data_IF_500298047454
#
_entry.id   IF_500298047454
#
_cell.length_a   1.000
_cell.length_b   1.000
_cell.length_c   1.000
_cell.angle_alpha   90.00
_cell.angle_beta   90.00
_cell.angle_gamma   90.00
#
_symmetry.space_group_name_H-M   'P 1'
#
loop_
_entity.id
_entity.type
_entity.pdbx_description
1 polymer ?
#
# COMPACT_ATOMS: atom_id res chain seq x y z
N UNK A 1 -5.06 -68.90 -11.84
CA UNK A 1 -5.91 -67.53 -11.61
C UNK A 1 -5.90 -67.69 -10.11
N UNK A 2 -4.73 -66.86 -9.44
CA UNK A 2 -5.27 -66.09 -8.24
C UNK A 2 -4.21 -64.97 -8.15
N UNK A 3 -4.78 -63.53 -8.02
CA UNK A 3 -4.19 -62.39 -8.17
C UNK A 3 -3.93 -61.73 -7.27
N UNK A 4 -2.02 -61.70 -7.83
CA UNK A 4 -1.00 -60.82 -6.89
C UNK A 4 -1.35 -59.47 -6.61
N UNK A 5 -1.99 -58.99 -5.46
CA UNK A 5 -1.82 -57.62 -5.14
C UNK A 5 -0.76 -57.97 -3.83
N UNK A 6 -0.19 -56.63 -4.05
CA UNK A 6 0.23 -55.89 -2.31
C UNK A 6 0.84 -54.15 -3.31
N UNK A 7 0.31 -53.61 -3.60
CA UNK A 7 0.58 -51.72 -3.69
C UNK A 7 1.78 -51.39 -3.38
N UNK A 8 2.92 -51.47 -3.65
CA UNK A 8 4.23 -50.87 -3.33
C UNK A 8 5.25 -50.18 -4.60
N UNK A 9 4.73 -49.20 -5.05
CA UNK A 9 5.63 -47.84 -5.51
C UNK A 9 4.63 -47.07 -6.25
N UNK A 10 4.03 -46.03 -5.69
CA UNK A 10 3.02 -44.78 -5.78
C UNK A 10 4.17 -44.18 -4.88
N UNK A 11 5.30 -43.61 -5.57
CA UNK A 11 6.41 -42.37 -5.18
C UNK A 11 5.45 -41.05 -5.64
N UNK A 12 4.15 -40.89 -4.98
CA UNK A 12 4.04 -40.03 -5.08
C UNK A 12 5.02 -39.15 -4.47
N UNK A 13 5.83 -38.43 -5.22
CA UNK A 13 6.35 -36.95 -5.46
C UNK A 13 5.47 -36.25 -5.75
N UNK A 14 4.85 -35.61 -4.29
CA UNK A 14 4.21 -34.42 -4.72
C UNK A 14 5.37 -33.55 -4.38
N UNK A 15 5.80 -32.96 -6.19
CA UNK A 15 6.21 -31.57 -6.63
C UNK A 15 5.19 -30.63 -5.47
N UNK A 16 5.66 -30.13 -4.46
CA UNK A 16 5.62 -28.84 -3.62
C UNK A 16 6.10 -28.18 -4.63
N UNK A 17 5.93 -27.70 -5.86
CA UNK A 17 5.76 -26.21 -6.91
C UNK A 17 5.45 -25.84 -5.63
N UNK A 18 6.55 -25.77 -4.84
CA UNK A 18 5.87 -24.01 -4.22
C UNK A 18 5.61 -23.10 -5.34
N UNK A 19 4.49 -22.81 -5.76
CA UNK A 19 3.95 -21.92 -6.44
C UNK A 19 4.35 -20.42 -5.53
N UNK A 20 5.50 -19.64 -5.98
CA UNK A 20 5.27 -18.28 -5.33
C UNK A 20 4.17 -18.15 -5.39
N UNK A 21 3.74 -17.93 -3.77
CA UNK A 21 2.43 -17.58 -3.81
C UNK A 21 2.64 -16.40 -3.91
N UNK A 22 1.74 -15.57 -4.81
CA UNK A 22 1.90 -13.95 -5.09
C UNK A 22 1.18 -13.37 -3.78
N UNK A 23 2.20 -13.01 -2.55
CA UNK A 23 1.64 -12.52 -1.12
C UNK A 23 1.36 -11.64 -1.21
N UNK A 24 -0.04 -11.61 -0.72
CA UNK A 24 -0.82 -9.75 -0.92
C UNK A 24 0.13 -9.03 -0.01
N UNK A 25 -0.40 -8.01 -0.24
CA UNK A 25 -0.12 -6.60 0.73
C UNK A 25 -1.17 -6.89 1.92
N UNK A 26 -0.84 -7.17 3.01
CA UNK A 26 -1.65 -7.39 4.12
C UNK A 26 -1.86 -6.22 4.44
N UNK A 27 -3.85 -6.57 4.18
CA UNK A 27 -4.58 -4.95 4.96
C UNK A 27 -4.32 -4.43 6.60
N UNK A 28 -3.93 -5.61 6.69
CA UNK A 28 -3.25 -5.09 8.14
C UNK A 28 -2.00 -3.75 8.27
N UNK A 29 -1.72 -3.92 7.52
CA UNK A 29 -0.33 -2.59 7.18
C UNK A 29 -0.65 -1.63 6.62
N UNK A 30 -1.75 -1.70 5.79
CA UNK A 30 -2.07 -0.28 4.35
C UNK A 30 -2.92 0.50 5.48
N UNK A 31 -3.51 -0.03 6.25
CA UNK A 31 -5.07 1.29 7.03
C UNK A 31 -4.06 1.56 8.40
N UNK A 32 -3.29 1.27 8.83
CA UNK A 32 -2.40 1.90 10.10
C UNK A 32 -1.00 2.63 9.57
N UNK A 33 -0.75 2.53 7.82
CA UNK A 33 0.69 3.52 7.58
C UNK A 33 -0.72 4.81 7.22
N UNK A 34 -1.80 4.43 6.49
CA UNK A 34 -2.32 5.77 6.34
C UNK A 34 -2.64 6.76 7.35
N UNK A 35 -3.49 5.71 8.42
CA UNK A 35 -4.05 6.69 9.91
C UNK A 35 -2.10 7.26 10.16
N UNK A 36 -1.14 6.66 10.46
CA UNK A 36 0.01 6.93 10.76
C UNK A 36 0.67 8.52 9.80
N UNK A 37 0.62 8.41 8.69
CA UNK A 37 0.74 9.74 7.68
C UNK A 37 -0.42 10.70 8.44
N UNK A 38 -1.32 10.30 7.93
CA UNK A 38 -2.75 11.68 8.83
C UNK A 38 -1.99 12.32 10.02
N UNK A 39 -1.64 11.38 11.15
CA UNK A 39 -1.58 11.39 12.44
C UNK A 39 -0.20 12.96 12.32
N UNK A 40 0.71 12.19 11.67
CA UNK A 40 1.96 13.11 11.62
C UNK A 40 1.54 13.99 11.04
N UNK A 41 0.73 14.04 9.61
CA UNK A 41 0.57 15.78 8.81
C UNK A 41 0.28 16.25 9.85
N UNK A 42 -1.27 16.29 10.17
CA UNK A 42 -1.95 17.06 11.44
C UNK A 42 -1.01 17.53 12.28
N UNK A 43 -0.06 16.67 12.80
CA UNK A 43 0.75 17.09 13.94
C UNK A 43 1.43 17.94 13.54
N UNK A 44 2.33 18.24 12.54
CA UNK A 44 2.96 19.39 12.03
C UNK A 44 2.43 20.50 11.25
N UNK A 45 1.13 20.46 10.48
CA UNK A 45 0.10 21.31 10.30
C UNK A 45 -0.98 20.31 9.93
N UNK A 46 -1.84 21.25 10.76
CA UNK A 46 -3.74 21.17 10.23
C UNK A 46 -3.49 20.75 8.49
N UNK A 47 -4.21 19.48 8.19
CA UNK A 47 -4.55 19.61 6.98
C UNK A 47 -5.80 19.58 6.55
N UNK A 48 -6.07 20.64 6.10
CA UNK A 48 -7.90 21.07 5.72
C UNK A 48 -8.56 20.17 4.80
N UNK A 49 -9.48 19.25 5.04
CA UNK A 49 -10.23 18.13 4.23
C UNK A 49 -10.63 18.34 3.38
N UNK A 50 -11.52 19.80 3.47
CA UNK A 50 -12.39 20.22 2.34
C UNK A 50 -10.95 20.60 0.88
N UNK A 51 -9.90 20.81 1.63
CA UNK A 51 -9.26 21.59 0.41
C UNK A 51 -8.31 20.43 -0.32
N UNK A 52 -8.37 19.41 0.60
CA UNK A 52 -7.09 17.90 0.10
C UNK A 52 -7.57 16.83 0.27
N UNK A 53 -7.53 16.08 -0.66
CA UNK A 53 -7.61 14.55 -0.77
C UNK A 53 -6.08 13.62 -0.21
N UNK A 54 -6.75 12.55 0.12
CA UNK A 54 -5.26 11.83 -0.02
C UNK A 54 -5.40 10.21 -0.97
N UNK A 55 -4.11 10.52 -1.44
CA UNK A 55 -3.98 9.52 -2.40
C UNK A 55 -2.78 8.74 -1.63
N UNK A 56 -3.13 6.96 -2.31
CA UNK A 56 -2.48 5.92 -1.91
C UNK A 56 -2.09 5.28 -2.97
N UNK A 57 -0.96 4.73 -3.21
CA UNK A 57 -0.39 4.30 -4.46
C UNK A 57 0.46 2.87 -3.64
N UNK A 58 0.34 2.20 -4.66
CA UNK A 58 1.61 0.98 -4.48
C UNK A 58 1.83 0.21 -5.87
N UNK A 59 2.99 -0.45 -5.63
CA UNK A 59 3.76 -1.08 -6.87
C UNK A 59 4.49 -1.94 -6.49
N UNK A 60 4.63 -3.11 -7.17
CA UNK A 60 5.95 -4.20 -7.01
C UNK A 60 7.55 -3.62 -7.56
N UNK A 61 8.03 -3.65 -6.84
CA UNK A 61 9.46 -3.62 -7.63
C UNK A 61 10.03 -4.77 -8.10
N UNK A 62 9.89 -4.48 -9.72
CA UNK A 62 10.44 -5.57 -10.72
C UNK A 62 11.36 -6.65 -10.14
N UNK A 63 11.31 -7.87 -10.81
CA UNK A 63 12.07 -8.75 -10.10
C UNK A 63 12.79 -8.84 -9.02
N UNK A 64 12.02 -8.17 -7.92
CA UNK A 64 12.35 -8.41 -6.63
C UNK A 64 10.76 -8.95 -6.17
N UNK A 65 10.36 -9.96 -4.64
CA UNK A 65 9.71 -10.32 -4.07
C UNK A 65 9.22 -9.01 -2.90
N UNK A 66 9.34 -8.00 -3.49
CA UNK A 66 8.90 -6.83 -2.91
C UNK A 66 8.17 -5.62 -3.36
N UNK A 67 7.22 -4.71 -2.83
CA UNK A 67 6.30 -3.42 -2.82
C UNK A 67 6.81 -2.64 -2.51
N UNK A 68 6.26 -1.43 -2.91
CA UNK A 68 6.24 0.04 -2.13
C UNK A 68 4.83 0.38 -2.36
N UNK A 69 4.38 1.05 -1.05
CA UNK A 69 3.19 1.95 -0.59
C UNK A 69 3.54 3.27 -0.52
N UNK A 70 3.17 4.25 -0.83
CA UNK A 70 2.70 5.80 -0.72
C UNK A 70 1.75 6.39 -0.20
N UNK A 71 1.99 7.06 0.25
CA UNK A 71 0.97 8.06 0.52
C UNK A 71 0.68 9.90 0.56
N UNK A 72 -0.10 10.51 0.32
CA UNK A 72 0.39 11.96 0.29
C UNK A 72 -1.00 12.61 0.22
N UNK A 73 -1.07 13.86 0.48
CA UNK A 73 -2.13 14.68 0.66
C UNK A 73 -2.00 15.60 -0.73
N UNK A 74 -2.95 16.02 -1.37
CA UNK A 74 -2.80 16.42 -2.63
C UNK A 74 -4.22 17.36 -2.98
N UNK A 75 -3.92 18.70 -3.54
CA UNK A 75 -5.18 19.64 -3.72
C UNK A 75 -5.94 19.49 -4.92
N UNK A 76 -7.00 18.94 -5.18
CA UNK A 76 -7.59 18.73 -6.29
C UNK A 76 -7.23 20.09 -7.48
N UNK A 77 -7.35 20.90 -7.44
CA UNK A 77 -6.97 22.14 -7.80
C UNK A 77 -5.64 22.17 -8.72
N UNK A 78 -4.71 21.33 -8.22
CA UNK A 78 -3.24 20.94 -8.83
C UNK A 78 -3.41 19.09 -9.04
N UNK A 79 -4.33 18.59 -9.23
CA UNK A 79 -4.39 16.72 -9.71
C UNK A 79 -5.20 17.17 -11.35
N UNK A 80 -3.81 16.14 -12.15
CA UNK A 80 -4.31 16.32 -13.74
C UNK A 80 -3.63 14.38 -13.68
N UNK A 81 -4.62 14.05 -14.40
CA UNK A 81 -4.35 12.71 -15.14
C UNK A 81 -4.73 11.24 -14.14
N UNK A 82 -4.64 11.47 -12.49
CA UNK A 82 -4.74 10.34 -12.21
C UNK A 82 -6.27 9.46 -12.33
N UNK A 83 -5.70 8.03 -12.69
CA UNK A 83 -6.32 7.25 -12.96
C UNK A 83 -7.45 6.66 -11.53
N UNK A 84 -8.50 6.59 -11.07
CA UNK A 84 -9.50 5.93 -9.84
C UNK A 84 -11.08 6.11 -10.28
N UNK A 85 -11.65 4.73 -9.94
CA UNK A 85 -12.69 4.36 -10.20
C UNK A 85 -13.86 4.83 -8.96
N UNK A 86 -13.18 4.58 -7.86
CA UNK A 86 -13.56 4.64 -6.50
C UNK A 86 -13.14 6.04 -5.42
N UNK A 87 -14.20 6.62 -4.92
CA UNK A 87 -13.81 7.09 -3.40
C UNK A 87 -13.94 6.75 -2.51
N UNK A 88 -13.43 6.65 -1.12
CA UNK A 88 -13.06 6.32 -0.37
C UNK A 88 -13.06 7.27 1.22
N UNK A 89 -13.96 6.97 2.12
CA UNK A 89 -13.58 7.83 3.52
C UNK A 89 -13.17 7.09 4.84
N UNK A 90 -11.93 7.71 5.45
CA UNK A 90 -11.32 7.43 6.25
C UNK A 90 -11.53 8.72 7.57
N UNK A 91 -12.11 8.54 8.32
CA UNK A 91 -12.20 9.67 9.06
C UNK A 91 -13.12 10.47 8.27
N UNK A 92 -12.35 11.78 8.26
CA UNK A 92 -12.96 12.87 7.79
C UNK A 92 -12.37 13.11 6.39
N UNK A 93 -11.54 12.03 6.07
CA UNK A 93 -10.53 12.03 4.78
C UNK A 93 -11.28 11.60 3.78
N UNK A 94 -11.28 11.91 2.52
CA UNK A 94 -11.22 11.54 1.19
C UNK A 94 -10.06 10.84 0.50
N UNK A 95 -10.31 9.76 0.23
CA UNK A 95 -9.43 8.89 0.07
C UNK A 95 -9.42 8.60 -1.47
N UNK A 96 -8.50 8.32 -2.39
CA UNK A 96 -8.03 7.87 -3.82
C UNK A 96 -7.34 6.67 -3.92
N UNK A 97 -7.57 5.67 -4.78
CA UNK A 97 -6.23 4.66 -5.01
C UNK A 97 -5.58 4.89 -6.40
N UNK A 98 -4.19 5.24 -6.55
CA UNK A 98 -3.84 5.85 -7.67
C UNK A 98 -4.00 4.27 -8.77
N UNK A 99 -4.76 3.80 -9.55
CA UNK A 99 -5.21 2.93 -10.47
C UNK A 99 -3.88 2.55 -11.70
N UNK A 100 -2.99 3.80 -11.27
CA UNK A 100 -1.98 3.40 -12.67
C UNK A 100 -0.76 2.89 -12.77
N UNK A 101 -1.05 2.26 -11.38
CA UNK A 101 -0.46 1.93 -10.57
C UNK A 101 -0.38 0.12 -10.71
N UNK A 102 0.54 -1.34 -10.48
CA UNK A 102 0.26 -2.49 -10.46
C UNK A 102 0.15 -3.03 -9.68
N UNK A 103 0.01 -2.61 -8.52
CA UNK A 103 -0.74 -3.34 -7.42
C UNK A 103 -1.90 -2.68 -7.24
N UNK A 104 -2.83 -2.23 -7.99
CA UNK A 104 -4.11 -1.65 -7.64
C UNK A 104 -5.19 -3.01 -7.05
N UNK A 105 -4.38 -3.93 -7.31
CA UNK A 105 -5.95 -5.01 -6.72
C UNK A 105 -5.60 -5.49 -5.45
N UNK A 106 -4.58 -5.57 -5.05
CA UNK A 106 -4.02 -5.56 -3.81
C UNK A 106 -4.65 -4.16 -2.97
N UNK A 107 -4.61 -3.27 -2.93
CA UNK A 107 -4.62 -2.17 -2.09
C UNK A 107 -6.26 -1.89 -2.24
N UNK A 108 -7.07 -2.67 -3.05
CA UNK A 108 -8.41 -2.61 -3.22
C UNK A 108 -9.00 -3.79 -2.48
N UNK A 109 -7.97 -4.58 -2.34
CA UNK A 109 -8.36 -5.80 -1.13
C UNK A 109 -8.41 -5.37 0.38
N UNK A 110 -7.19 -4.46 0.81
CA UNK A 110 -7.11 -3.37 1.59
C UNK A 110 -8.33 -2.62 2.08
N UNK A 111 -8.89 -1.74 0.89
CA UNK A 111 -10.18 -1.30 0.91
C UNK A 111 -11.63 -1.44 1.68
N UNK A 112 -11.39 -2.80 1.46
CA UNK A 112 -12.65 -3.97 0.92
C UNK A 112 -13.50 -3.59 2.48
N UNK A 113 -13.05 -2.78 3.44
CA UNK A 113 -14.16 -2.81 4.87
C UNK A 113 -13.79 -1.07 4.90
N UNK A 114 -13.22 -0.34 3.98
CA UNK A 114 -13.66 1.15 4.57
C UNK A 114 -14.81 1.49 3.22
N UNK A 115 -15.64 2.71 4.51
CA UNK A 115 -16.53 3.19 3.66
C UNK A 115 -15.68 3.59 2.13
N UNK A 116 -16.88 3.22 1.12
CA UNK A 116 -17.24 4.07 -0.22
C UNK A 116 -18.27 4.54 -0.05
N UNK A 117 -17.42 6.22 -0.57
CA UNK A 117 -18.60 6.99 -0.99
C UNK A 117 -18.91 7.45 -2.39
N UNK A 118 -20.35 8.88 -2.57
CA UNK A 118 -20.20 8.71 -4.28
C UNK A 118 -18.90 9.57 -4.72
N UNK A 119 -18.69 8.90 -5.95
CA UNK A 119 -17.94 9.44 -7.03
C UNK A 119 -17.75 11.40 -7.07
N UNK A 120 -16.23 11.32 -6.94
CA UNK A 120 -16.15 13.48 -7.04
C UNK A 120 -14.78 13.16 -7.92
N UNK A 121 -15.19 13.85 -9.26
CA UNK A 121 -13.81 13.97 -10.20
C UNK A 121 -12.75 15.05 -9.26
N UNK A 122 -12.10 14.76 -9.19
CA UNK A 122 -10.46 15.60 -8.60
C UNK A 122 -10.32 15.70 -9.49
N UNK A 123 -9.56 15.57 -10.61
CA UNK A 123 -8.47 15.59 -11.81
C UNK A 123 -9.37 17.00 -12.03
N UNK A 124 -9.19 18.07 -11.22
CA UNK A 124 -9.49 19.37 -11.23
C UNK A 124 -8.09 20.66 -11.81
N UNK A 125 -7.02 20.68 -12.09
CA UNK A 125 -5.79 21.42 -12.94
C UNK A 125 -6.43 21.17 -13.82
N UNK A 126 -5.85 22.65 -14.65
CA UNK A 126 -6.22 23.09 -15.67
C UNK A 126 -5.18 22.58 -16.37
N UNK A 127 -3.82 22.57 -16.43
CA UNK A 127 -2.96 22.18 -16.80
C UNK A 127 -1.74 20.98 -15.88
N UNK A 128 -0.81 20.50 -16.27
CA UNK A 128 -0.12 19.15 -15.21
C UNK A 128 0.66 19.93 -14.92
N UNK A 129 0.10 19.77 -13.49
CA UNK A 129 1.26 20.48 -12.74
C UNK A 129 2.35 19.50 -11.81
N UNK A 130 3.28 19.55 -11.74
CA UNK A 130 4.59 19.04 -11.03
C UNK A 130 4.75 19.67 -10.16
N UNK A 131 4.90 18.83 -8.50
CA UNK A 131 4.87 19.64 -7.48
C UNK A 131 5.63 18.44 -6.40
N UNK A 132 6.65 18.84 -5.97
CA UNK A 132 7.01 18.11 -5.02
C UNK A 132 5.87 17.69 -3.47
N UNK A 133 5.18 16.76 -3.42
CA UNK A 133 4.64 16.34 -2.29
C UNK A 133 4.92 16.04 -0.91
N UNK A 134 4.77 16.46 0.02
CA UNK A 134 5.24 15.64 1.41
C UNK A 134 5.24 14.48 1.67
N UNK A 135 5.21 13.18 0.52
CA UNK A 135 4.97 12.08 0.68
C UNK A 135 5.47 11.25 1.65
N UNK A 136 5.10 10.14 2.27
CA UNK A 136 5.65 8.42 2.56
C UNK A 136 5.78 8.02 2.09
N UNK A 137 6.75 6.77 1.56
CA UNK A 137 6.77 5.66 0.80
C UNK A 137 7.55 4.80 1.31
N UNK A 138 6.94 3.93 2.03
CA UNK A 138 7.55 2.47 2.13
C UNK A 138 7.70 1.41 1.63
N UNK A 139 8.88 0.71 1.62
CA UNK A 139 9.64 -0.25 0.59
C UNK A 139 8.75 -1.57 2.00
N UNK A 140 8.51 -2.43 1.36
CA UNK A 140 7.84 -3.80 2.30
C UNK A 140 8.56 -4.86 1.38
N UNK A 141 9.46 -5.92 2.28
CA UNK A 141 9.74 -7.49 1.94
C UNK A 141 8.28 -8.64 1.91
N UNK A 142 8.91 -9.61 1.25
CA UNK A 142 7.33 -10.28 0.99
C UNK A 142 7.29 -11.25 2.10
N UNK A 143 6.81 -10.54 3.50
CA UNK A 143 7.16 -11.12 4.75
C UNK A 143 5.90 -9.87 5.37
N UNK A 144 5.81 -8.47 4.63
CA UNK A 144 4.83 -6.91 4.97
C UNK A 144 5.63 -6.90 6.24
N UNK A 145 7.02 -6.84 5.93
CA UNK A 145 7.68 -6.00 7.09
C UNK A 145 9.02 -5.22 6.09
N UNK A 146 9.03 -3.86 6.54
CA UNK A 146 8.95 -2.12 6.44
C UNK A 146 11.03 -2.78 6.20
N UNK A 147 11.30 -2.45 4.69
CA UNK A 147 13.11 -2.50 4.62
C UNK A 147 13.60 -0.45 4.54
N UNK A 148 12.91 0.05 4.18
CA UNK A 148 12.93 1.07 3.47
C UNK A 148 11.94 2.27 4.00
N UNK A 149 12.36 3.21 4.14
CA UNK A 149 11.24 4.49 4.75
C UNK A 149 11.88 5.88 3.59
N UNK A 150 11.17 6.90 3.11
CA UNK A 150 11.21 8.19 2.68
C UNK A 150 9.85 8.49 3.31
N UNK A 151 10.68 10.18 3.01
CA UNK A 151 11.69 10.42 2.98
C UNK A 151 12.78 10.29 3.93
N UNK A 152 13.72 9.94 3.33
CA UNK A 152 15.39 9.58 4.86
C UNK A 152 15.93 10.74 5.99
N UNK A 153 15.12 11.96 5.45
CA UNK A 153 15.62 12.76 6.64
C UNK A 153 14.23 12.95 7.93
N UNK A 154 13.45 12.03 8.17
CA UNK A 154 12.55 11.39 9.06
C UNK A 154 12.28 10.14 9.26
N UNK A 155 13.23 9.44 8.62
CA UNK A 155 13.22 8.23 8.42
C UNK A 155 12.76 7.41 10.15
N UNK A 156 13.87 7.77 11.22
CA UNK A 156 13.50 7.53 12.05
C UNK A 156 12.51 8.28 13.05
N UNK A 157 11.70 9.24 12.51
CA UNK A 157 10.66 9.23 13.05
C UNK A 157 9.50 9.06 12.69
N UNK A 158 9.25 8.23 11.21
CA UNK A 158 8.65 7.71 10.89
C UNK A 158 8.34 5.94 11.62
N UNK A 159 9.70 5.52 11.54
CA UNK A 159 10.01 4.12 12.17
C UNK A 159 9.40 4.41 13.90
N UNK A 160 9.49 5.01 14.78
CA UNK A 160 8.83 5.17 15.64
C UNK A 160 7.28 5.23 15.63
N UNK A 161 6.40 6.32 14.91
CA UNK A 161 5.36 6.29 14.87
C UNK A 161 4.50 4.98 14.42
N UNK A 162 5.55 4.23 13.15
CA UNK A 162 4.97 2.87 12.50
C UNK A 162 5.16 1.82 13.72
N UNK A 163 5.93 1.65 14.34
CA UNK A 163 6.18 0.73 14.81
C UNK A 163 5.26 0.37 16.72
N UNK A 164 4.71 1.73 16.99
CA UNK A 164 3.71 1.98 17.91
C UNK A 164 2.77 1.76 16.89
N UNK A 165 2.11 1.29 15.89
CA UNK A 165 0.77 1.18 15.32
C UNK A 165 0.77 -0.14 15.03
N UNK A 166 1.86 -1.06 15.46
CA UNK A 166 2.25 -2.59 14.88
C UNK A 166 3.02 -2.91 13.73
N UNK A 167 3.62 -1.97 12.82
CA UNK A 167 4.11 -1.88 11.65
C UNK A 167 5.70 -2.50 12.09
N UNK A 168 5.78 -3.83 11.22
CA UNK A 168 7.16 -4.47 11.97
C UNK A 168 8.15 -4.11 11.00
N UNK A 169 9.26 -3.46 11.35
CA UNK A 169 10.60 -3.70 10.39
C UNK A 169 11.18 -4.64 10.37
N UNK A 170 11.98 -5.09 9.36
CA UNK A 170 13.01 -6.22 8.63
C UNK A 170 14.19 -6.05 9.37
N UNK A 171 15.14 -7.26 9.55
CA UNK A 171 16.58 -7.12 10.07
C UNK A 171 17.31 -6.09 8.98
N UNK A 172 17.00 -6.53 7.62
CA UNK A 172 17.13 -5.93 6.36
C UNK A 172 16.99 -4.33 6.29
N UNK A 173 16.42 -3.72 7.75
CA UNK A 173 15.85 -2.48 7.57
C UNK A 173 17.20 -1.60 7.24
N UNK A 174 17.24 -0.68 5.77
CA UNK A 174 18.07 -0.28 5.58
C UNK A 174 18.10 1.52 5.89
N UNK A 175 18.84 2.34 6.91
CA UNK A 175 18.72 3.58 7.92
C UNK A 175 19.19 4.53 6.90
#
# INVERSE_FOLDING_TARGET
MKTTLIFILGSILVLFSCKAQDKKIDPKVVIPFIESYIDFKNKEHYVNVSDNILIVGASKIQNETKYWLNVYFMNPELMSGFKYTKVYKLYNYRIIIDEALDETIMLKNAFKNIQEIPYENFNLASYPFSYNTSMWLLTFNYKNEVIQVSPQEKAETIKNILEKKGIKFSKDYEE
#
